data_IF_067152847930
#
_entry.id   IF_067152847930
#
_cell.length_a   1.000
_cell.length_b   1.000
_cell.length_c   1.000
_cell.angle_alpha   90.00
_cell.angle_beta   90.00
_cell.angle_gamma   90.00
#
_symmetry.space_group_name_H-M   'P 1'
#
loop_
_entity.id
_entity.type
_entity.pdbx_description
1 polymer ?
#
# COMPACT_ATOMS: atom_id res chain seq x y z
N UNK A 1 5.66 7.47 23.91
CA UNK A 1 5.12 6.37 23.15
C UNK A 1 5.04 6.36 21.73
N UNK A 2 5.20 7.73 20.92
CA UNK A 2 4.71 8.07 19.37
C UNK A 2 6.18 7.14 18.71
N UNK A 3 7.56 7.47 19.14
CA UNK A 3 8.96 6.85 18.38
C UNK A 3 8.64 5.16 18.33
N UNK A 4 7.70 4.44 19.18
CA UNK A 4 7.38 3.19 19.00
C UNK A 4 6.73 3.02 18.01
N UNK A 5 5.48 3.85 17.64
CA UNK A 5 4.90 3.67 16.44
C UNK A 5 5.41 4.04 15.20
N UNK A 6 6.32 4.89 15.26
CA UNK A 6 6.42 5.71 14.05
C UNK A 6 7.71 4.59 13.83
N UNK A 7 8.91 4.07 14.98
CA UNK A 7 9.02 2.81 14.31
C UNK A 7 8.86 1.31 13.48
N UNK A 8 7.30 1.30 14.01
CA UNK A 8 6.63 0.33 13.96
C UNK A 8 6.36 0.40 11.86
N UNK A 9 5.48 1.92 11.83
CA UNK A 9 5.29 1.72 10.89
C UNK A 9 6.86 1.80 9.97
N UNK A 10 7.90 2.08 10.25
CA UNK A 10 9.44 2.30 9.31
C UNK A 10 9.39 0.78 9.25
N UNK A 11 9.66 0.42 10.13
CA UNK A 11 9.95 -1.13 9.81
C UNK A 11 8.89 -1.88 9.08
N UNK A 12 7.69 -1.65 9.16
CA UNK A 12 6.55 -2.64 8.51
C UNK A 12 6.04 -2.51 6.71
N UNK A 13 6.70 -0.89 7.14
CA UNK A 13 6.62 -0.41 5.29
C UNK A 13 8.22 -0.95 4.68
N UNK A 14 8.89 -0.80 5.37
CA UNK A 14 10.03 -1.90 4.94
C UNK A 14 9.94 -2.82 4.55
N UNK A 15 9.28 -3.71 5.23
CA UNK A 15 9.02 -5.47 5.60
C UNK A 15 7.97 -5.35 3.99
N UNK A 16 7.18 -4.60 3.79
CA UNK A 16 6.06 -4.63 2.24
C UNK A 16 6.80 -4.20 1.23
N UNK A 17 7.65 -3.26 1.79
CA UNK A 17 8.51 -2.73 0.23
C UNK A 17 9.34 -3.94 -0.05
N UNK A 18 10.15 -4.60 0.45
CA UNK A 18 11.24 -5.30 0.80
C UNK A 18 10.77 -6.70 -0.12
N UNK A 19 10.10 -7.10 0.57
CA UNK A 19 9.11 -8.63 -0.15
C UNK A 19 8.17 -8.38 -1.38
N UNK A 20 7.79 -7.10 -1.09
CA UNK A 20 6.76 -7.23 -2.18
C UNK A 20 7.65 -6.82 -4.01
N UNK A 21 8.39 -5.80 -3.25
CA UNK A 21 9.30 -5.57 -5.13
C UNK A 21 10.57 -6.42 -5.15
N UNK A 22 10.66 -7.00 -3.35
CA UNK A 22 12.01 -7.84 -3.90
C UNK A 22 11.61 -9.34 -4.49
N UNK A 23 10.02 -9.66 -4.80
CA UNK A 23 9.48 -10.85 -5.16
C UNK A 23 9.32 -10.66 -6.49
N UNK A 24 9.15 -9.40 -6.90
CA UNK A 24 9.30 -8.79 -8.63
C UNK A 24 10.96 -8.64 -9.01
N UNK A 25 11.60 -8.66 -8.61
CA UNK A 25 13.07 -8.25 -9.09
C UNK A 25 13.76 -9.55 -8.70
N UNK A 26 13.81 -10.43 -8.08
CA UNK A 26 14.44 -11.68 -7.67
C UNK A 26 13.88 -12.35 -8.12
N UNK A 27 12.70 -12.75 -7.79
CA UNK A 27 11.88 -13.88 -7.99
C UNK A 27 10.88 -14.66 -9.23
N UNK A 28 10.45 -13.34 -9.71
CA UNK A 28 8.94 -13.32 -10.33
C UNK A 28 9.45 -13.73 -11.88
N UNK A 29 10.65 -13.54 -12.37
CA UNK A 29 11.25 -14.17 -13.77
C UNK A 29 12.33 -14.98 -13.84
N UNK A 30 12.51 -15.67 -12.27
CA UNK A 30 13.60 -16.65 -11.86
C UNK A 30 13.36 -17.90 -13.02
N UNK A 31 14.20 -18.36 -14.05
CA UNK A 31 14.13 -19.06 -14.86
C UNK A 31 13.51 -20.61 -14.65
N UNK A 32 12.51 -21.39 -15.42
CA UNK A 32 12.20 -22.12 -15.02
C UNK A 32 11.31 -21.96 -14.17
N UNK A 33 10.56 -21.90 -12.61
CA UNK A 33 10.43 -22.07 -11.47
C UNK A 33 9.93 -20.45 -10.89
N UNK A 34 9.78 -19.12 -11.67
CA UNK A 34 9.83 -17.78 -11.27
C UNK A 34 8.16 -17.92 -10.94
N UNK A 35 7.51 -17.48 -10.13
CA UNK A 35 6.74 -17.05 -8.98
C UNK A 35 5.79 -16.27 -9.82
N UNK A 36 5.67 -15.62 -10.43
CA UNK A 36 5.01 -14.44 -11.87
C UNK A 36 4.55 -13.39 -10.87
N UNK A 37 3.47 -13.17 -11.77
CA UNK A 37 2.70 -12.04 -11.18
C UNK A 37 1.57 -12.53 -9.80
N UNK A 38 1.16 -14.14 -9.86
CA UNK A 38 0.36 -14.56 -8.99
C UNK A 38 1.23 -14.35 -7.22
N UNK A 39 2.82 -14.96 -7.90
CA UNK A 39 3.36 -14.85 -6.55
C UNK A 39 3.73 -13.51 -5.95
N UNK A 40 3.67 -12.23 -6.72
CA UNK A 40 4.35 -11.02 -6.50
C UNK A 40 3.37 -10.64 -5.81
N UNK A 41 1.74 -10.73 -6.38
CA UNK A 41 0.45 -10.44 -5.80
C UNK A 41 0.43 -11.01 -4.10
N UNK A 42 1.25 -12.25 -3.66
CA UNK A 42 0.59 -13.14 -2.35
C UNK A 42 1.58 -12.18 -2.10
N UNK A 43 3.08 -12.07 -2.13
CA UNK A 43 4.33 -11.22 -1.69
C UNK A 43 3.73 -9.92 -0.63
N UNK A 44 3.19 -9.39 -1.83
CA UNK A 44 2.30 -8.38 -1.13
C UNK A 44 1.62 -8.47 -0.15
N UNK A 45 0.22 -9.02 -0.45
CA UNK A 45 -0.53 -9.58 0.68
C UNK A 45 -0.34 -10.13 2.13
N UNK A 46 0.61 -11.22 2.06
CA UNK A 46 1.47 -11.44 2.93
C UNK A 46 1.74 -10.66 3.71
N UNK A 47 2.66 -10.01 3.21
CA UNK A 47 3.79 -8.62 4.00
C UNK A 47 3.16 -7.90 4.71
N UNK A 48 1.84 -7.63 4.33
CA UNK A 48 0.61 -7.22 5.26
C UNK A 48 0.17 -7.73 6.24
N UNK A 49 -0.55 -8.89 5.95
CA UNK A 49 -0.98 -10.09 6.95
C UNK A 49 0.35 -10.24 8.15
N UNK A 50 0.89 -10.42 7.47
CA UNK A 50 2.52 -10.79 8.86
C UNK A 50 2.75 -9.17 9.44
N UNK A 51 2.77 -8.37 8.93
CA UNK A 51 2.94 -7.37 9.46
C UNK A 51 1.26 -6.59 10.17
N UNK A 52 1.16 -6.60 9.94
CA UNK A 52 -0.42 -6.75 10.59
C UNK A 52 -0.67 -7.65 11.83
N UNK A 53 -0.37 -8.54 12.08
CA UNK A 53 -0.34 -9.34 12.96
C UNK A 53 0.11 -8.92 14.11
N UNK A 54 1.91 -8.75 13.46
CA UNK A 54 3.30 -8.15 14.42
C UNK A 54 3.14 -7.20 15.24
N UNK A 55 2.96 -5.65 14.16
CA UNK A 55 2.92 -4.88 15.00
C UNK A 55 1.50 -4.03 14.62
N UNK A 56 0.52 -4.56 14.77
CA UNK A 56 -0.88 -3.28 14.16
C UNK A 56 -1.41 -2.85 16.02
N UNK A 57 -1.55 -3.40 16.86
CA UNK A 57 -1.39 -3.63 18.28
C UNK A 57 -0.50 -2.23 19.09
N UNK A 58 0.53 -1.96 17.82
CA UNK A 58 1.57 -1.27 18.01
C UNK A 58 0.91 0.34 17.71
N UNK A 59 1.27 0.29 16.35
CA UNK A 59 0.89 1.56 15.05
C UNK A 59 -0.39 1.70 14.32
N UNK A 60 -1.34 0.80 14.70
CA UNK A 60 -2.77 0.52 13.42
C UNK A 60 -1.45 -0.05 12.48
N UNK A 61 -0.68 -0.38 12.30
CA UNK A 61 0.07 -1.19 10.80
C UNK A 61 -0.61 -0.20 9.02
N UNK A 62 -0.29 0.80 9.50
CA UNK A 62 -0.92 1.72 8.50
C UNK A 62 -0.18 1.27 6.71
N UNK A 63 1.72 1.44 7.14
CA UNK A 63 2.25 1.06 6.02
C UNK A 63 2.72 2.23 5.29
N UNK A 64 1.39 3.09 4.92
CA UNK A 64 0.96 3.65 3.20
C UNK A 64 0.49 4.52 4.21
N UNK A 65 1.06 6.22 3.20
CA UNK A 65 0.51 7.47 3.34
C UNK A 65 -0.97 7.28 2.58
N UNK A 66 -1.34 6.54 1.82
CA UNK A 66 -2.77 6.75 1.75
C UNK A 66 -3.91 6.17 2.47
N UNK A 67 -3.64 4.92 3.29
CA UNK A 67 -4.15 4.42 4.44
C UNK A 67 -3.81 5.28 5.67
N UNK A 68 -3.14 6.10 6.11
CA UNK A 68 -3.09 7.10 7.11
C UNK A 68 -3.89 8.13 6.63
N UNK A 69 -4.32 8.86 5.77
CA UNK A 69 -4.81 9.80 5.18
C UNK A 69 -6.13 9.63 4.93
N UNK A 70 -6.26 8.51 4.55
CA UNK A 70 -8.04 7.88 4.33
C UNK A 70 -8.00 7.44 5.90
N UNK A 71 -7.70 6.81 6.83
CA UNK A 71 -8.07 6.80 7.73
C UNK A 71 -8.70 8.28 8.68
N UNK A 72 -7.48 8.81 8.51
CA UNK A 72 -7.71 9.81 9.12
C UNK A 72 -8.71 11.15 8.31
N UNK A 73 -9.25 10.97 7.08
CA UNK A 73 -10.47 11.08 6.04
C UNK A 73 -11.81 10.75 6.91
N UNK A 74 -11.44 9.29 7.26
CA UNK A 74 -12.87 8.56 7.46
C UNK A 74 -12.94 8.84 9.35
N UNK A 75 -12.24 9.76 10.17
CA UNK A 75 -12.17 10.18 11.25
C UNK A 75 -11.93 9.13 12.23
N UNK A 76 -10.88 8.12 11.85
CA UNK A 76 -10.20 7.44 12.82
C UNK A 76 -8.84 7.53 13.32
N UNK A 77 -8.19 8.15 12.88
CA UNK A 77 -6.91 8.77 12.93
C UNK A 77 -6.66 10.15 13.20
N UNK A 78 -6.06 10.91 13.76
CA UNK A 78 -5.64 12.09 14.26
C UNK A 78 -5.05 12.90 13.15
N UNK A 79 -5.10 13.80 12.58
CA UNK A 79 -4.48 14.45 11.51
C UNK A 79 -3.17 15.34 11.61
N UNK A 80 -2.87 15.71 12.78
CA UNK A 80 -1.29 15.95 13.35
C UNK A 80 -0.58 14.55 13.21
N UNK A 81 -1.04 13.46 13.68
CA UNK A 81 -0.14 12.25 13.39
C UNK A 81 0.03 11.70 11.58
N UNK A 82 -0.68 12.38 10.90
CA UNK A 82 -0.11 12.32 9.17
C UNK A 82 1.18 12.00 8.90
N UNK A 83 1.82 13.46 9.26
CA UNK A 83 3.21 13.87 9.01
C UNK A 83 4.17 12.46 9.56
N UNK A 84 3.99 12.63 10.20
CA UNK A 84 5.27 11.70 11.19
C UNK A 84 5.23 10.56 10.74
N UNK A 85 3.99 9.95 10.70
CA UNK A 85 3.52 8.36 10.45
C UNK A 85 3.83 8.48 8.42
N UNK A 86 3.61 9.41 7.93
CA UNK A 86 3.91 9.10 6.14
C UNK A 86 5.74 9.29 6.26
N UNK A 87 6.38 10.49 6.67
CA UNK A 87 8.03 10.38 7.25
C UNK A 87 8.34 8.88 7.67
N UNK A 88 8.02 8.22 8.59
CA UNK A 88 8.35 6.98 8.88
C UNK A 88 8.21 5.99 7.77
N UNK A 89 6.90 6.05 7.17
CA UNK A 89 6.95 4.90 6.35
C UNK A 89 7.56 5.12 4.79
N UNK A 90 7.96 6.59 4.48
CA UNK A 90 8.82 6.67 3.39
C UNK A 90 10.82 6.59 3.58
N UNK A 91 10.59 6.22 4.99
CA UNK A 91 11.62 6.08 5.06
C UNK A 91 12.17 4.41 5.01
N UNK A 92 11.76 3.69 5.68
CA UNK A 92 10.90 2.17 5.50
C UNK A 92 11.12 1.89 4.35
N UNK A 93 10.21 2.55 3.52
CA UNK A 93 10.18 2.08 1.72
C UNK A 93 11.58 2.08 1.18
N UNK A 94 12.34 3.50 1.18
CA UNK A 94 13.46 4.13 1.04
C UNK A 94 14.52 2.79 1.72
N UNK A 95 14.59 2.61 2.73
CA UNK A 95 15.70 2.03 3.33
C UNK A 95 15.98 0.31 2.85
N UNK A 96 14.43 -0.52 2.71
CA UNK A 96 13.89 -2.03 1.87
C UNK A 96 14.78 -1.28 0.31
N UNK A 97 14.60 -0.19 -0.31
CA UNK A 97 15.08 -0.59 -1.77
C UNK A 97 16.23 -0.48 -1.49
N UNK A 98 16.83 0.28 -0.84
CA UNK A 98 18.61 0.89 -1.09
C UNK A 98 18.96 -0.98 -0.40
N UNK A 99 18.51 -1.61 0.54
CA UNK A 99 19.00 -2.76 0.63
C UNK A 99 18.78 -3.91 -0.37
N UNK A 100 17.32 -3.92 -1.03
CA UNK A 100 16.88 -4.99 -2.34
C UNK A 100 17.82 -4.24 -3.40
N UNK A 101 18.31 -3.19 -3.76
CA UNK A 101 19.97 -2.73 -4.78
C UNK A 101 20.98 -3.33 -4.60
N UNK A 102 21.42 -3.53 -3.13
CA UNK A 102 22.48 -4.15 -2.80
C UNK A 102 22.44 -5.44 -3.40
N UNK A 103 21.29 -6.21 -2.64
CA UNK A 103 21.24 -7.57 -3.03
C UNK A 103 21.13 -7.85 -4.58
N UNK A 104 20.34 -7.28 -4.91
CA UNK A 104 19.99 -7.34 -6.48
C UNK A 104 21.03 -6.96 -7.45
N UNK A 105 22.12 -6.29 -7.31
CA UNK A 105 23.33 -5.90 -7.78
C UNK A 105 24.61 -6.69 -7.70
N UNK A 106 24.60 -7.72 -6.98
CA UNK A 106 25.20 -9.18 -6.93
C UNK A 106 24.57 -9.72 -8.06
N UNK A 107 23.58 -10.15 -8.60
CA UNK A 107 23.61 -10.89 -9.94
C UNK A 107 24.37 -10.41 -10.79
N UNK A 108 24.78 -11.14 -11.97
CA UNK A 108 25.71 -10.50 -13.14
C UNK A 108 23.66 -10.56 -13.90
N UNK A 109 23.95 -9.20 -15.11
CA UNK A 109 23.39 -8.91 -15.74
C UNK A 109 21.89 -8.49 -14.89
N UNK A 110 22.21 -7.78 -14.05
CA UNK A 110 21.32 -6.60 -13.06
C UNK A 110 21.57 -5.36 -13.47
N UNK A 111 19.80 -4.66 -13.79
CA UNK A 111 20.65 -3.08 -14.50
C UNK A 111 18.87 -2.96 -13.78
N UNK A 112 19.05 -1.60 -12.44
CA UNK A 112 18.31 -0.61 -12.62
C UNK A 112 17.28 -0.07 -13.32
N UNK A 113 17.68 0.56 -14.22
CA UNK A 113 17.05 1.29 -15.36
C UNK A 113 16.15 0.37 -15.85
N UNK A 114 16.29 -0.49 -16.18
CA UNK A 114 14.97 -2.18 -16.41
C UNK A 114 13.14 -1.86 -15.24
N UNK A 115 13.44 -1.11 -14.64
CA UNK A 115 12.42 -0.13 -13.83
C UNK A 115 12.33 -1.07 -12.38
N UNK A 116 12.88 -1.87 -11.70
CA UNK A 116 13.02 -2.29 -10.43
C UNK A 116 11.97 -1.75 -9.37
N UNK A 117 10.79 -2.78 -9.85
CA UNK A 117 9.56 -2.64 -9.56
C UNK A 117 9.01 -1.74 -9.26
N UNK A 118 9.46 0.05 -10.11
CA UNK A 118 8.94 1.32 -9.86
C UNK A 118 7.33 0.77 -10.33
N UNK A 119 6.41 2.47 -10.12
CA UNK A 119 5.14 2.28 -11.01
C UNK A 119 5.30 2.96 -11.97
N UNK A 120 4.54 2.89 -13.19
CA UNK A 120 4.66 3.56 -14.63
C UNK A 120 3.39 3.76 -15.14
N UNK A 121 3.25 4.33 -15.98
CA UNK A 121 2.22 4.77 -17.19
C UNK A 121 2.61 4.86 -18.57
N UNK A 122 1.74 4.72 -19.71
CA UNK A 122 2.10 5.19 -20.88
C UNK A 122 2.89 3.81 -21.21
N UNK A 123 4.61 4.17 -21.62
CA UNK A 123 5.68 3.31 -22.16
C UNK A 123 6.05 2.17 -20.59
N UNK A 124 5.78 3.00 -19.66
CA UNK A 124 6.61 2.61 -18.67
C UNK A 124 5.23 1.55 -17.85
N UNK A 125 4.08 1.41 -18.25
CA UNK A 125 3.45 0.68 -17.71
C UNK A 125 3.18 -1.12 -18.45
N UNK A 126 3.54 -2.13 -17.85
CA UNK A 126 2.88 -3.43 -18.44
C UNK A 126 2.30 -3.86 -19.38
N UNK A 127 1.08 -2.99 -19.60
CA UNK A 127 0.24 -2.83 -20.58
C UNK A 127 0.29 -1.95 -21.30
N UNK A 128 0.88 -1.09 -21.25
CA UNK A 128 1.22 0.15 -22.18
C UNK A 128 -0.05 0.99 -21.88
N UNK A 129 -0.88 0.78 -20.70
CA UNK A 129 -1.83 2.15 -20.16
C UNK A 129 -1.52 3.62 -20.07
N UNK A 130 -2.47 4.22 -20.85
CA UNK A 130 -2.01 5.46 -20.91
C UNK A 130 -2.28 6.05 -19.64
N UNK A 131 -2.09 7.28 -19.20
CA UNK A 131 -1.85 8.29 -17.81
C UNK A 131 -3.24 8.39 -17.32
N UNK A 132 -4.57 8.57 -18.04
CA UNK A 132 -5.99 8.60 -17.50
C UNK A 132 -6.42 6.91 -16.68
N UNK A 133 -6.05 5.88 -17.59
CA UNK A 133 -6.75 4.66 -17.15
C UNK A 133 -5.67 4.33 -15.81
N UNK A 134 -4.48 4.55 -15.85
CA UNK A 134 -3.24 4.23 -14.66
C UNK A 134 -4.00 5.14 -13.52
N UNK A 135 -4.31 6.23 -13.29
CA UNK A 135 -4.69 7.67 -12.39
C UNK A 135 -5.97 6.61 -12.27
N UNK A 136 -7.05 6.48 -12.72
CA UNK A 136 -8.21 6.00 -12.16
C UNK A 136 -8.29 4.61 -11.56
N UNK A 137 -7.58 3.74 -12.09
CA UNK A 137 -7.10 2.28 -11.64
C UNK A 137 -6.59 2.72 -10.18
N UNK A 138 -5.60 3.04 -9.95
CA UNK A 138 -4.95 3.63 -8.33
C UNK A 138 -5.86 4.18 -7.55
N UNK A 139 -7.18 5.32 -7.88
CA UNK A 139 -7.60 5.70 -7.41
C UNK A 139 -9.00 4.80 -7.28
N UNK A 140 -9.50 3.84 -7.15
CA UNK A 140 -10.60 3.16 -7.35
C UNK A 140 -9.91 1.98 -7.02
N UNK A 141 -8.59 1.15 -6.81
CA UNK A 141 -7.85 0.34 -5.88
C UNK A 141 -7.74 0.43 -4.43
N UNK A 142 -7.22 2.08 -4.52
CA UNK A 142 -7.11 2.40 -2.75
C UNK A 142 -8.06 3.27 -2.27
N UNK A 143 -9.45 2.89 -2.83
CA UNK A 143 -10.36 3.03 -2.49
C UNK A 143 -11.64 2.37 -1.82
N UNK A 144 -10.88 0.92 -2.88
CA UNK A 144 -11.59 -0.03 -2.06
C UNK A 144 -10.72 -0.60 -1.09
N UNK A 145 -9.31 -0.04 -1.18
CA UNK A 145 -8.61 -0.79 0.20
C UNK A 145 -9.15 0.10 0.99
N UNK A 146 -8.99 1.05 1.56
CA UNK A 146 -9.41 1.98 2.67
C UNK A 146 -10.48 1.21 2.88
N UNK A 147 -11.83 0.95 2.11
CA UNK A 147 -13.28 0.60 2.46
C UNK A 147 -12.91 -0.86 3.21
N UNK A 148 -12.03 -1.31 2.85
CA UNK A 148 -12.17 -2.72 3.26
C UNK A 148 -11.33 -2.63 4.39
N UNK A 149 -10.16 -1.86 4.87
CA UNK A 149 -9.78 -1.57 6.08
C UNK A 149 -10.48 -1.26 6.79
N UNK A 150 -11.42 0.09 6.70
CA UNK A 150 -11.90 0.53 7.72
C UNK A 150 -13.18 -0.58 8.07
N UNK A 151 -13.49 -1.56 7.16
CA UNK A 151 -14.76 -2.40 7.35
C UNK A 151 -14.15 -3.71 8.26
N UNK A 152 -13.13 -4.40 7.80
CA UNK A 152 -12.27 -5.32 8.68
C UNK A 152 -12.16 -4.62 10.07
N UNK A 153 -11.83 -3.47 10.25
CA UNK A 153 -11.50 -2.65 11.69
C UNK A 153 -12.49 -2.72 12.46
N UNK A 154 -13.60 -2.64 12.30
CA UNK A 154 -14.83 -1.97 12.44
C UNK A 154 -15.07 -2.92 13.99
N UNK A 155 -15.46 -1.88 14.80
CA UNK A 155 -15.96 -3.04 16.13
C UNK A 155 -17.02 -3.84 16.13
N UNK A 156 -18.29 -3.87 15.22
CA UNK A 156 -19.06 -4.85 15.03
C UNK A 156 -18.09 -5.90 14.07
N UNK A 157 -16.89 -6.23 12.91
CA UNK A 157 -16.54 -6.84 12.53
C UNK A 157 -15.78 -7.79 13.74
N UNK A 158 -15.56 -9.27 13.13
CA UNK A 158 -15.16 -10.30 13.74
C UNK A 158 -13.87 -10.22 14.13
N UNK A 159 -13.32 -10.30 15.08
CA UNK A 159 -12.15 -10.62 16.63
C UNK A 159 -11.28 -10.83 15.23
N UNK A 160 -9.90 -10.63 15.33
CA UNK A 160 -8.90 -11.19 15.37
C UNK A 160 -8.62 -11.23 13.45
N UNK A 161 -9.75 -10.94 12.70
CA UNK A 161 -9.75 -11.36 10.89
C UNK A 161 -8.98 -10.49 10.43
N UNK A 162 -9.20 -8.95 10.86
CA UNK A 162 -9.07 -7.74 10.01
C UNK A 162 -7.06 -7.98 9.33
N UNK A 163 -6.32 -8.57 9.93
CA UNK A 163 -5.24 -8.70 9.52
C UNK A 163 -5.26 -9.57 8.12
N UNK A 164 -6.01 -10.82 8.17
CA UNK A 164 -6.38 -11.36 6.75
C UNK A 164 -6.88 -10.61 5.78
N UNK A 165 -7.76 -10.79 5.95
CA UNK A 165 -9.01 -9.93 5.28
C UNK A 165 -8.26 -8.57 4.91
N UNK A 166 -7.63 -7.62 5.24
CA UNK A 166 -6.78 -6.80 4.59
C UNK A 166 -5.36 -6.82 3.58
N UNK A 167 -4.40 -8.12 4.22
CA UNK A 167 -3.51 -8.96 3.05
C UNK A 167 -4.48 -9.25 1.88
N UNK A 168 -5.33 -10.11 2.20
CA UNK A 168 -6.04 -11.01 1.22
C UNK A 168 -6.54 -9.36 -0.01
N UNK A 169 -7.52 -8.49 0.81
CA UNK A 169 -7.46 -7.44 -0.22
C UNK A 169 -6.12 -6.98 -1.20
N UNK A 170 -5.54 -6.46 -0.61
CA UNK A 170 -4.05 -6.11 -1.50
C UNK A 170 -3.62 -7.26 -2.54
N UNK A 171 -4.08 -8.79 -2.02
CA UNK A 171 -3.43 -9.45 -2.97
C UNK A 171 -4.32 -9.26 -4.20
N UNK A 172 -5.81 -9.07 -3.74
CA UNK A 172 -6.67 -9.04 -5.18
C UNK A 172 -6.69 -7.98 -5.81
N UNK A 173 -5.88 -6.78 -5.00
CA UNK A 173 -5.82 -5.27 -6.08
C UNK A 173 -4.68 -5.64 -6.94
N UNK A 174 -3.60 -6.36 -6.29
CA UNK A 174 -2.14 -6.77 -7.22
C UNK A 174 -2.54 -7.26 -8.36
N UNK A 175 -3.38 -8.49 -8.05
CA UNK A 175 -3.71 -9.65 -9.33
C UNK A 175 -4.66 -8.66 -10.40
N UNK A 176 -5.51 -7.78 -10.37
CA UNK A 176 -5.90 -6.94 -11.18
C UNK A 176 -5.26 -5.84 -11.81
N UNK A 177 -4.24 -5.01 -10.77
CA UNK A 177 -3.38 -3.88 -11.19
C UNK A 177 -1.81 -4.17 -11.31
N UNK A 178 -1.20 -4.58 -11.56
CA UNK A 178 0.13 -5.11 -12.05
C UNK A 178 0.10 -5.00 -13.18
N UNK A 179 -0.55 -5.64 -14.01
CA UNK A 179 -0.89 -4.73 -15.65
C UNK A 179 -0.75 -3.51 -15.82
N UNK A 180 -1.28 -2.95 -15.29
CA UNK A 180 -1.55 -1.67 -15.31
C UNK A 180 -0.66 -0.73 -15.39
N UNK A 181 -0.44 -0.34 -13.52
CA UNK A 181 0.46 0.62 -13.00
C UNK A 181 1.97 -0.50 -12.16
N UNK A 182 1.72 -1.57 -12.04
CA UNK A 182 2.56 -2.42 -11.46
C UNK A 182 2.28 -1.80 -10.31
N UNK A 183 1.09 -2.19 -9.81
CA UNK A 183 0.29 -1.32 -8.53
C UNK A 183 1.26 -0.72 -7.69
N UNK A 184 0.67 0.33 -7.32
CA UNK A 184 1.26 1.37 -6.23
C UNK A 184 0.00 1.43 -4.88
N UNK A 185 -0.69 1.89 -4.85
CA UNK A 185 -2.00 2.25 -3.65
C UNK A 185 -1.16 2.20 -2.67
N UNK A 186 0.37 2.43 -2.71
CA UNK A 186 0.84 3.37 -1.55
C UNK A 186 1.90 4.09 -1.95
N UNK A 187 1.87 5.41 -1.77
CA UNK A 187 3.00 6.83 -1.88
C UNK A 187 4.04 6.22 -1.40
N UNK A 188 4.52 5.76 -0.26
CA UNK A 188 5.87 5.42 0.53
C UNK A 188 6.18 4.07 -0.57
N UNK A 189 5.29 2.83 -1.46
CA UNK A 189 6.02 2.15 -1.92
C UNK A 189 6.40 2.09 -2.73
N UNK A 190 5.84 3.50 -4.06
CA UNK A 190 6.41 3.95 -4.92
C UNK A 190 7.68 4.81 -4.95
N UNK A 191 7.55 5.38 -3.98
CA UNK A 191 8.99 6.42 -3.63
C UNK A 191 10.46 5.91 -3.80
N UNK A 192 10.32 4.64 -3.04
CA UNK A 192 11.25 3.70 -2.40
C UNK A 192 12.09 2.94 -4.18
N UNK A 193 11.03 2.39 -4.75
CA UNK A 193 12.46 2.13 -5.88
C UNK A 193 12.51 2.81 -7.50
N UNK A 194 11.71 4.87 -6.97
CA UNK A 194 11.69 5.08 -7.65
C UNK A 194 12.91 6.14 -7.99
N UNK A 195 13.60 6.36 -6.72
CA UNK A 195 15.10 7.00 -6.49
C UNK A 195 16.09 6.52 -6.69
N UNK A 196 15.92 5.13 -6.98
CA UNK A 196 17.27 4.20 -7.35
C UNK A 196 17.11 4.09 -9.01
N UNK A 197 15.45 4.44 -9.38
CA UNK A 197 15.28 4.38 -10.85
C UNK A 197 15.61 5.65 -11.57
N UNK A 198 15.46 6.86 -10.76
CA UNK A 198 15.63 8.15 -11.10
C UNK A 198 14.44 8.62 -12.25
N UNK A 199 15.22 9.03 -12.82
CA UNK A 199 14.62 10.06 -14.53
C UNK A 199 13.40 9.50 -14.83
N UNK A 200 12.49 8.67 -15.77
CA UNK A 200 11.15 8.44 -15.71
C UNK A 200 10.20 8.36 -14.14
N UNK A 201 11.47 7.53 -13.54
CA UNK A 201 9.63 6.74 -12.55
C UNK A 201 9.91 8.19 -11.52
N UNK A 202 10.78 8.89 -11.09
CA UNK A 202 10.70 9.73 -10.40
C UNK A 202 9.75 11.44 -11.15
N UNK A 203 10.03 11.19 -12.95
CA UNK A 203 9.26 12.38 -13.42
C UNK A 203 7.81 11.72 -13.43
N UNK A 204 6.79 10.41 -12.83
CA UNK A 204 5.92 9.65 -13.14
C UNK A 204 5.15 9.64 -11.48
N UNK A 205 6.48 9.20 -10.77
CA UNK A 205 6.06 9.22 -9.22
C UNK A 205 4.32 10.30 -8.89
N UNK A 206 4.44 11.34 -9.07
CA UNK A 206 3.36 12.33 -8.84
C UNK A 206 2.30 11.67 -8.82
N UNK A 207 1.97 11.09 -9.94
CA UNK A 207 0.52 10.11 -10.11
C UNK A 207 0.52 9.28 -8.95
N UNK A 208 1.53 8.16 -8.13
CA UNK A 208 1.37 7.59 -7.72
C UNK A 208 1.42 7.98 -6.17
N UNK A 209 1.19 9.34 -5.82
CA UNK A 209 0.83 10.36 -4.76
C UNK A 209 -0.21 10.85 -4.76
N UNK A 210 -1.01 11.47 -5.70
CA UNK A 210 -1.83 11.83 -5.77
C UNK A 210 -3.05 10.74 -6.27
N UNK A 211 -3.00 10.17 -6.54
CA UNK A 211 -4.49 8.84 -7.05
C UNK A 211 -4.95 7.83 -5.49
N UNK A 212 -3.51 7.72 -4.85
CA UNK A 212 -3.50 6.71 -3.83
C UNK A 212 -4.01 7.70 -2.88
N UNK A 213 -3.38 8.77 -2.70
CA UNK A 213 -4.02 9.95 -1.46
C UNK A 213 -5.96 10.13 -1.96
N UNK A 214 -6.15 10.52 -2.99
CA UNK A 214 -7.42 10.78 -3.37
C UNK A 214 -8.32 9.30 -3.05
N UNK A 215 -7.90 8.34 -3.61
CA UNK A 215 -8.50 7.08 -3.33
C UNK A 215 -8.59 6.60 -1.76
N UNK A 216 -7.77 6.53 -1.33
CA UNK A 216 -7.44 6.78 0.23
C UNK A 216 -8.54 7.50 0.73
N UNK A 217 -8.59 8.77 0.82
CA UNK A 217 -9.76 9.84 1.61
C UNK A 217 -11.06 9.39 0.95
N UNK A 218 -11.44 9.56 -0.15
CA UNK A 218 -12.57 8.74 -0.77
C UNK A 218 -13.14 7.59 -0.50
N UNK A 219 -12.81 6.33 -0.04
CA UNK A 219 -12.68 5.33 0.81
C UNK A 219 -13.05 5.27 2.04
N UNK A 220 -12.11 6.53 2.87
CA UNK A 220 -12.55 6.11 4.41
C UNK A 220 -13.74 7.53 4.42
N UNK A 221 -14.09 8.42 3.43
CA UNK A 221 -15.14 9.07 3.74
C UNK A 221 -16.41 8.02 3.05
N UNK A 222 -16.43 7.40 2.31
CA UNK A 222 -17.74 6.73 1.87
C UNK A 222 -17.96 5.76 2.81
N UNK A 223 -16.79 4.81 3.72
CA UNK A 223 -16.82 3.89 4.66
C UNK A 223 -17.46 4.67 5.92
N UNK A 224 -17.12 5.84 6.54
CA UNK A 224 -17.78 6.56 7.59
C UNK A 224 -19.01 6.76 6.69
N UNK A 225 -19.84 7.21 5.67
CA UNK A 225 -20.74 7.70 5.77
C UNK A 225 -21.79 6.46 5.93
N UNK A 226 -21.57 5.26 5.30
CA UNK A 226 -21.71 3.97 5.30
C UNK A 226 -22.25 3.20 6.94
N UNK A 227 -21.27 3.40 7.58
CA UNK A 227 -20.94 2.71 8.68
C UNK A 227 -21.71 3.63 10.40
N UNK A 228 -22.04 4.96 9.51
CA UNK A 228 -23.04 6.04 10.46
C UNK A 228 -24.28 5.46 10.55
N UNK A 229 -24.71 5.24 11.54
CA UNK A 229 -26.39 4.86 12.07
C UNK A 229 -26.40 6.42 11.66
N UNK A 230 -27.98 6.62 11.38
CA UNK A 230 -28.87 7.78 11.31
C UNK A 230 -29.17 8.23 12.63
N UNK A 231 -28.85 9.28 12.99
CA UNK A 231 -28.68 10.13 13.79
C UNK A 231 -30.36 10.32 14.15
N UNK A 232 -30.79 9.69 14.51
CA UNK A 232 -32.61 9.49 14.56
C UNK A 232 -33.55 8.52 14.58
N UNK A 233 -33.17 8.05 16.03
CA UNK A 233 -34.34 7.20 16.85
C UNK A 233 -34.39 6.66 17.90
N UNK A 234 -34.30 7.55 19.09
CA UNK A 234 -34.71 7.97 20.00
C UNK A 234 -35.97 6.98 20.32
N UNK A 235 -35.77 5.49 20.01
CA UNK A 235 -37.13 4.86 20.48
C UNK A 235 -36.98 4.97 22.20
N UNK A 236 -38.47 5.52 22.75
CA UNK A 236 -38.56 5.91 23.70
C UNK A 236 -38.72 5.09 24.44
N UNK A 237 -37.62 4.39 25.65
CA UNK A 237 -38.28 3.52 26.72
C UNK A 237 -39.31 3.77 27.57
N UNK A 238 -40.53 3.45 27.05
CA UNK A 238 -41.65 4.05 27.61
C UNK A 238 -41.32 2.48 29.20
N UNK A 239 -41.95 3.02 30.26
CA UNK A 239 -41.47 2.58 31.38
C UNK A 239 -42.05 0.82 31.38
#
# INVERSE_FOLDING_TARGET
MDAKKYAAEAIGTFWLTFAGCGSAVIAAAFPQVGIGLVGVSLAFGLSVVTMAYAIGHVSGCHLNPAVTVGLAAGGRFPAGQIAPYVIAQVIGAVAASALLYVIASGATGFDVAKGFASNGYGEHSHGQYGLFACFIMEVVMTMMFLFIIMGATHGKAPAGFAPLAIGLALVMIHLVSIPVTNTSVNPARSTGPALFVGGWALGQLWLFWIAPLLGGALGGVSYRWLSEEPTGTVQGRNP
#
